data_IF_409171614137
#
_entry.id   IF_409171614137
#
_cell.length_a   1.000
_cell.length_b   1.000
_cell.length_c   1.000
_cell.angle_alpha   90.00
_cell.angle_beta   90.00
_cell.angle_gamma   90.00
#
_symmetry.space_group_name_H-M   'P 1'
#
loop_
_entity.id
_entity.type
_entity.pdbx_description
1 polymer ?
#
# COMPACT_ATOMS: atom_id res chain seq x y z
N UNK A 1 -15.70 -7.01 1.29
CA UNK A 1 -16.08 -6.55 2.13
C UNK A 1 -15.82 -7.72 3.36
N UNK A 2 -15.14 -8.62 2.80
CA UNK A 2 -15.22 -9.84 3.94
C UNK A 2 -14.16 -9.94 5.27
N UNK A 3 -13.39 -8.81 5.27
CA UNK A 3 -12.04 -8.67 6.41
C UNK A 3 -12.96 -6.61 7.11
N UNK A 4 -13.76 -6.46 6.69
CA UNK A 4 -14.47 -5.31 7.08
C UNK A 4 -15.35 -5.76 8.60
N UNK A 5 -16.26 -6.56 8.52
CA UNK A 5 -16.80 -7.03 9.73
C UNK A 5 -16.49 -6.96 11.09
N UNK A 6 -16.81 -6.17 12.13
CA UNK A 6 -15.98 -6.20 13.30
C UNK A 6 -16.00 -7.28 13.96
N UNK A 7 -15.29 -8.21 14.02
CA UNK A 7 -15.00 -9.57 14.62
C UNK A 7 -15.71 -9.76 16.05
N UNK A 8 -16.16 -8.64 17.10
CA UNK A 8 -16.11 -8.36 18.70
C UNK A 8 -17.85 -8.63 18.44
N UNK A 9 -18.53 -8.35 17.54
CA UNK A 9 -20.22 -9.01 17.39
C UNK A 9 -20.15 -10.04 17.20
N UNK A 10 -19.32 -11.22 17.23
CA UNK A 10 -19.58 -12.22 16.67
C UNK A 10 -18.56 -13.06 17.90
N UNK A 11 -19.53 -12.62 19.36
CA UNK A 11 -19.07 -13.51 20.63
C UNK A 11 -19.82 -14.64 21.15
N UNK A 12 -19.80 -15.58 21.27
CA UNK A 12 -19.96 -17.08 21.39
C UNK A 12 -19.73 -17.40 22.93
N UNK A 13 -21.14 -17.87 23.44
CA UNK A 13 -20.99 -18.41 24.74
C UNK A 13 -19.87 -19.77 24.79
N UNK A 14 -19.48 -20.21 26.09
CA UNK A 14 -18.46 -21.01 26.13
C UNK A 14 -18.57 -21.23 27.45
N UNK A 15 -18.12 -22.15 28.29
CA UNK A 15 -17.55 -22.97 29.88
C UNK A 15 -19.11 -22.73 30.74
N UNK A 16 -19.72 -23.52 29.85
CA UNK A 16 -21.27 -23.68 30.58
C UNK A 16 -22.41 -22.45 30.69
N UNK A 17 -21.90 -21.10 30.23
CA UNK A 17 -21.95 -19.57 30.18
C UNK A 17 -21.66 -19.36 31.13
N UNK A 18 -20.48 -19.68 31.93
CA UNK A 18 -19.86 -18.51 32.71
C UNK A 18 -18.70 -17.65 31.94
N UNK A 19 -18.49 -18.24 30.54
CA UNK A 19 -18.03 -17.28 29.23
C UNK A 19 -19.11 -16.61 28.23
N UNK A 20 -20.02 -15.81 28.69
CA UNK A 20 -21.14 -15.86 27.78
C UNK A 20 -20.73 -14.26 26.82
N UNK A 21 -20.06 -13.77 27.06
CA UNK A 21 -19.33 -12.41 26.31
C UNK A 21 -17.72 -12.49 26.68
N UNK A 22 -17.64 -12.43 24.84
CA UNK A 22 -15.71 -12.23 24.88
C UNK A 22 -15.38 -11.23 23.80
N UNK A 23 -14.67 -10.50 23.58
CA UNK A 23 -14.24 -9.46 22.77
C UNK A 23 -13.80 -10.01 21.38
N UNK A 24 -13.01 -11.05 21.16
CA UNK A 24 -12.54 -11.51 19.89
C UNK A 24 -11.36 -10.80 19.49
N UNK A 25 -10.96 -10.14 20.42
CA UNK A 25 -9.83 -8.64 20.19
C UNK A 25 -8.39 -9.12 19.42
N UNK A 26 -7.91 -10.51 19.76
CA UNK A 26 -7.10 -10.86 18.76
C UNK A 26 -7.32 -11.31 17.54
N UNK A 27 -8.26 -12.23 17.21
CA UNK A 27 -8.48 -12.44 15.90
C UNK A 27 -8.88 -10.81 15.04
N UNK A 28 -9.67 -9.67 15.94
CA UNK A 28 -9.68 -8.35 15.36
C UNK A 28 -8.48 -7.72 15.02
N UNK A 29 -7.17 -7.89 15.82
CA UNK A 29 -5.89 -7.52 15.67
C UNK A 29 -5.25 -8.37 14.52
N UNK A 30 -5.19 -9.31 13.99
CA UNK A 30 -4.95 -10.18 13.27
C UNK A 30 -5.52 -9.81 11.88
N UNK A 31 -6.53 -9.50 11.75
CA UNK A 31 -7.63 -8.94 10.61
C UNK A 31 -7.30 -7.72 10.25
N UNK A 32 -7.12 -6.79 11.37
CA UNK A 32 -6.38 -5.47 10.69
C UNK A 32 -5.19 -5.80 10.25
N UNK A 33 -4.11 -6.61 10.63
CA UNK A 33 -3.00 -6.99 10.46
C UNK A 33 -2.95 -7.34 8.86
N UNK A 34 -3.78 -7.95 8.14
CA UNK A 34 -4.24 -8.62 6.83
C UNK A 34 -4.58 -7.46 6.19
N UNK A 35 -5.29 -6.52 6.70
CA UNK A 35 -6.00 -5.49 5.69
C UNK A 35 -5.01 -4.33 5.62
N UNK A 36 -3.71 -3.33 6.81
CA UNK A 36 -2.68 -3.22 6.40
C UNK A 36 -1.61 -3.87 5.23
N UNK A 37 -1.70 -5.28 5.16
CA UNK A 37 -0.88 -5.86 4.34
C UNK A 37 -1.37 -5.13 2.70
N UNK A 38 -3.00 -5.70 2.57
CA UNK A 38 -3.74 -5.32 1.81
C UNK A 38 -3.40 -3.61 0.85
N UNK A 39 -3.53 -2.65 1.88
CA UNK A 39 -3.63 -1.59 1.82
C UNK A 39 -2.17 -1.04 1.22
N UNK A 40 -0.96 -1.96 1.82
CA UNK A 40 0.51 -1.55 1.71
C UNK A 40 0.60 -1.60 0.33
N UNK A 41 0.09 -2.76 -0.35
CA UNK A 41 -0.06 -3.57 -1.87
C UNK A 41 -0.85 -2.89 -2.62
N UNK A 42 -1.94 -2.36 -2.33
CA UNK A 42 -2.39 -1.47 -3.29
C UNK A 42 -1.67 0.00 -3.38
N UNK A 43 -1.41 0.91 -2.09
CA UNK A 43 -0.30 1.80 -2.50
C UNK A 43 0.78 1.47 -3.10
N UNK A 44 1.70 0.72 -2.76
CA UNK A 44 2.49 0.65 -3.86
C UNK A 44 2.36 0.66 -5.36
N UNK A 45 1.10 -0.38 -5.75
CA UNK A 45 0.73 -0.25 -6.97
C UNK A 45 0.41 0.68 -7.60
N UNK A 46 -0.08 1.88 -6.43
CA UNK A 46 -1.05 3.07 -7.19
C UNK A 46 0.51 4.22 -7.22
N UNK A 47 1.36 4.21 -6.32
CA UNK A 47 2.56 4.97 -6.33
C UNK A 47 3.37 4.45 -8.13
N UNK A 48 3.84 3.15 -7.96
CA UNK A 48 4.15 2.90 -9.34
C UNK A 48 3.35 3.29 -10.68
N UNK A 49 2.02 3.22 -10.60
CA UNK A 49 0.74 3.55 -11.67
C UNK A 49 1.32 5.44 -12.02
N UNK A 50 0.91 5.98 -10.82
CA UNK A 50 1.74 7.40 -10.89
C UNK A 50 2.55 7.86 -11.39
N UNK A 51 3.64 7.21 -11.25
CA UNK A 51 5.04 7.58 -11.30
C UNK A 51 5.16 7.04 -12.52
N UNK A 52 4.39 6.35 -13.29
CA UNK A 52 4.15 6.34 -14.81
C UNK A 52 3.72 7.09 -15.80
N UNK A 53 2.69 7.51 -14.80
CA UNK A 53 1.83 8.73 -15.43
C UNK A 53 2.61 9.90 -15.27
N UNK A 54 3.33 10.07 -14.78
CA UNK A 54 4.50 11.36 -14.64
C UNK A 54 5.38 11.15 -16.06
N UNK A 55 5.74 10.21 -16.02
CA UNK A 55 6.56 10.08 -16.88
C UNK A 55 6.68 9.83 -18.37
N UNK A 56 4.93 9.61 -18.42
CA UNK A 56 4.49 9.72 -19.92
C UNK A 56 3.93 11.05 -20.15
N UNK A 57 3.51 11.85 -18.89
CA UNK A 57 3.21 13.81 -18.63
C UNK A 57 4.73 14.55 -19.54
N UNK A 58 5.44 13.97 -18.83
CA UNK A 58 6.97 14.74 -18.74
C UNK A 58 7.43 14.64 -20.29
N UNK A 59 6.67 13.42 -21.41
CA UNK A 59 6.67 13.50 -22.81
C UNK A 59 5.93 14.45 -23.24
N UNK A 60 4.60 15.11 -23.46
CA UNK A 60 4.25 15.38 -23.93
C UNK A 60 4.52 17.12 -24.15
N UNK A 61 4.61 17.33 -25.61
CA UNK A 61 4.96 18.69 -26.19
C UNK A 61 4.17 19.84 -24.94
N UNK A 62 3.21 19.59 -24.31
CA UNK A 62 2.48 20.92 -23.66
C UNK A 62 3.43 20.67 -21.86
N UNK A 63 4.23 19.48 -21.76
CA UNK A 63 4.73 19.03 -20.58
C UNK A 63 4.68 20.45 -19.32
N UNK A 64 4.54 20.97 -17.80
CA UNK A 64 4.51 21.51 -17.62
C UNK A 64 6.05 20.73 -16.25
N UNK A 65 6.38 21.62 -15.84
CA UNK A 65 7.26 20.92 -14.92
C UNK A 65 6.76 21.04 -13.51
N UNK A 66 7.30 19.78 -13.08
CA UNK A 66 6.82 19.19 -11.61
C UNK A 66 7.35 20.11 -10.54
N UNK A 67 5.90 20.32 -9.39
CA UNK A 67 6.49 20.85 -8.11
C UNK A 67 7.45 20.62 -7.64
N UNK A 68 8.72 21.29 -7.02
CA UNK A 68 9.79 20.81 -6.74
C UNK A 68 10.28 19.05 -6.02
N UNK A 69 8.47 19.07 -5.00
CA UNK A 69 9.03 18.00 -3.91
C UNK A 69 8.36 16.71 -4.93
N UNK A 70 7.54 17.29 -5.84
CA UNK A 70 6.91 15.38 -6.59
C UNK A 70 8.06 15.22 -7.64
N UNK A 71 8.95 16.35 -8.34
CA UNK A 71 10.03 16.21 -9.00
C UNK A 71 11.00 15.24 -8.00
N UNK A 72 11.40 15.38 -7.45
CA UNK A 72 12.46 14.95 -6.03
C UNK A 72 12.02 13.43 -6.08
N UNK A 73 10.58 13.28 -5.60
CA UNK A 73 9.83 12.05 -5.74
C UNK A 73 10.38 10.94 -6.64
N UNK A 74 9.76 11.50 -7.70
CA UNK A 74 9.66 10.90 -9.28
C UNK A 74 11.29 10.94 -9.73
N UNK A 75 12.36 11.56 -9.30
CA UNK A 75 13.50 11.14 -9.02
C UNK A 75 14.20 9.68 -8.54
N UNK A 76 14.37 10.05 -7.26
CA UNK A 76 14.12 9.04 -5.96
C UNK A 76 13.67 7.58 -6.88
N UNK A 77 12.17 7.53 -7.30
CA UNK A 77 11.82 6.27 -7.56
C UNK A 77 12.00 5.66 -9.14
N UNK A 78 12.52 7.11 -9.80
CA UNK A 78 13.24 6.21 -11.52
C UNK A 78 14.63 5.72 -10.81
N UNK A 79 15.01 5.58 -9.88
CA UNK A 79 16.50 4.55 -9.08
C UNK A 79 16.35 3.41 -9.16
N UNK A 80 14.52 3.13 -8.95
CA UNK A 80 14.64 1.44 -8.61
C UNK A 80 13.87 0.66 -9.68
N UNK A 81 12.74 1.62 -10.07
CA UNK A 81 11.37 1.48 -10.76
C UNK A 81 11.55 2.44 -12.26
N UNK A 82 12.00 1.25 -13.37
CA UNK A 82 12.38 2.10 -14.65
C UNK A 82 10.58 1.89 -15.40
N UNK A 83 10.98 3.37 -16.10
CA UNK A 83 8.87 2.72 -16.80
C UNK A 83 9.04 1.85 -17.55
N UNK A 84 7.61 1.57 -17.74
CA UNK A 84 7.20 0.40 -18.53
C UNK A 84 6.95 1.08 -19.65
N UNK A 85 7.43 0.47 -20.85
CA UNK A 85 7.74 0.90 -22.22
C UNK A 85 7.39 -0.50 -22.93
N UNK A 86 7.45 -1.32 -22.23
CA UNK A 86 6.35 -3.21 -22.92
C UNK A 86 6.25 -3.92 -21.88
N UNK A 87 5.31 -5.09 -22.49
CA UNK A 87 4.93 -5.37 -21.52
C UNK A 87 6.04 -6.20 -20.33
N UNK A 88 5.72 -6.28 -19.45
CA UNK A 88 6.97 -7.33 -18.38
C UNK A 88 6.37 -7.68 -17.19
N UNK A 89 6.85 -8.42 -16.18
CA UNK A 89 6.19 -8.67 -15.01
C UNK A 89 7.24 -8.07 -14.33
N UNK A 90 5.68 -7.08 -13.49
CA UNK A 90 6.15 -5.96 -12.19
C UNK A 90 6.35 -6.69 -10.77
N UNK A 91 6.03 -8.13 -10.47
CA UNK A 91 6.10 -8.72 -8.82
C UNK A 91 7.56 -8.67 -8.42
N UNK A 92 8.36 -8.16 -9.15
CA UNK A 92 9.54 -8.15 -8.07
C UNK A 92 9.98 -6.39 -7.59
N UNK A 93 8.93 -6.14 -8.39
CA UNK A 93 9.07 -4.48 -8.55
C UNK A 93 8.17 -4.05 -7.34
N UNK A 94 7.03 -4.39 -7.67
CA UNK A 94 6.02 -4.44 -6.77
C UNK A 94 6.49 -4.87 -5.07
N UNK A 95 6.88 -6.11 -5.18
CA UNK A 95 7.89 -6.25 -3.84
C UNK A 95 9.10 -5.59 -3.44
N UNK A 96 9.79 -4.98 -4.28
CA UNK A 96 10.82 -4.12 -3.89
C UNK A 96 10.19 -2.77 -3.35
N UNK A 97 8.87 -2.44 -3.88
CA UNK A 97 8.31 -0.91 -3.55
C UNK A 97 7.72 -1.31 -2.28
N UNK A 98 6.91 -2.18 -2.01
CA UNK A 98 6.59 -2.70 -0.17
C UNK A 98 7.61 -2.99 0.34
N UNK A 99 8.95 -3.34 0.36
CA UNK A 99 10.15 -3.29 1.51
C UNK A 99 10.18 -1.96 1.38
N UNK A 100 10.60 -1.14 0.32
CA UNK A 100 11.03 0.18 1.09
C UNK A 100 9.86 1.44 1.56
N UNK A 101 8.39 0.73 1.31
CA UNK A 101 7.53 1.57 2.38
C UNK A 101 7.69 1.15 3.60
N UNK A 102 7.95 -0.03 4.23
CA UNK A 102 8.17 -0.44 5.11
C UNK A 102 9.63 -0.25 5.92
N UNK A 103 10.14 -0.09 5.58
CA UNK A 103 11.64 0.79 5.91
C UNK A 103 11.39 2.64 6.03
N UNK A 104 10.33 2.66 5.55
CA UNK A 104 10.46 4.56 5.55
C UNK A 104 11.27 4.95 4.49
N UNK A 105 11.47 4.59 3.27
CA UNK A 105 12.75 4.92 2.83
C UNK A 105 12.79 6.11 2.18
N UNK A 106 11.24 6.31 1.29
CA UNK A 106 11.40 8.31 1.24
C UNK A 106 10.42 8.66 2.27
N UNK A 107 11.07 10.26 2.50
CA UNK A 107 10.71 10.94 3.71
C UNK A 107 8.99 11.62 2.86
N UNK A 108 8.44 10.88 3.50
CA UNK A 108 7.34 11.74 3.47
C UNK A 108 6.60 13.03 3.25
N UNK A 109 7.01 13.75 4.44
CA UNK A 109 7.18 15.30 5.05
C UNK A 109 8.57 15.31 4.96
N UNK A 110 9.16 16.92 4.84
CA UNK A 110 9.96 17.98 5.10
C UNK A 110 9.56 18.87 6.83
#
# INVERSE_FOLDING_TARGET
LKNTMPASVFSRSTECHNQDKVSMGTIAARDAIRVLELTEQVAAATLLAANQGVWLRSRAEDARPLPPALAAMHTELSKDFPPVVEDRALEAELRLCLARIAQQHWRLHA
#
